data_IF_550909299863
#
_entry.id   IF_550909299863
#
_cell.length_a   1.000
_cell.length_b   1.000
_cell.length_c   1.000
_cell.angle_alpha   90.00
_cell.angle_beta   90.00
_cell.angle_gamma   90.00
#
_symmetry.space_group_name_H-M   'P 1'
#
loop_
_entity.id
_entity.type
_entity.pdbx_description
1 polymer ?
#
# COMPACT_ATOMS: atom_id res chain seq x y z
N UNK A 1 20.54 -16.56 -34.54
CA UNK A 1 20.33 -17.90 -33.17
C UNK A 1 20.92 -16.58 -32.27
N UNK A 2 19.24 -16.12 -31.79
CA UNK A 2 19.16 -14.97 -30.52
C UNK A 2 19.27 -15.81 -29.61
N UNK A 3 19.94 -15.33 -28.35
CA UNK A 3 19.79 -15.35 -26.63
C UNK A 3 20.64 -14.32 -26.01
N UNK A 4 19.19 -13.83 -25.14
CA UNK A 4 19.65 -13.07 -24.01
C UNK A 4 19.66 -10.86 -24.32
N UNK A 5 18.71 -10.83 -24.99
CA UNK A 5 18.05 -9.68 -24.51
C UNK A 5 18.00 -9.62 -22.34
N UNK A 6 19.29 -8.62 -22.09
CA UNK A 6 19.03 -8.66 -20.43
C UNK A 6 17.83 -7.94 -20.48
N UNK A 7 16.88 -8.99 -19.31
CA UNK A 7 15.74 -8.31 -19.14
C UNK A 7 15.87 -7.47 -17.96
N UNK A 8 16.90 -6.23 -17.92
CA UNK A 8 16.92 -5.54 -17.12
C UNK A 8 15.54 -4.93 -16.97
N UNK A 9 14.65 -5.77 -15.65
CA UNK A 9 13.73 -5.23 -15.24
C UNK A 9 13.65 -4.01 -14.45
N UNK A 10 13.69 -2.78 -15.05
CA UNK A 10 13.61 -1.84 -14.43
C UNK A 10 12.91 -1.36 -12.86
N UNK A 11 13.17 -1.83 -11.88
CA UNK A 11 12.46 -2.14 -10.86
C UNK A 11 11.98 -0.86 -10.85
N UNK A 12 10.90 -0.25 -11.06
CA UNK A 12 10.03 1.41 -10.95
C UNK A 12 9.81 1.54 -9.48
N UNK A 13 11.12 2.51 -9.08
CA UNK A 13 11.08 2.52 -7.81
C UNK A 13 9.85 3.39 -6.94
N UNK A 14 9.03 2.65 -6.46
CA UNK A 14 7.97 3.20 -5.59
C UNK A 14 8.41 4.12 -4.96
N UNK A 15 7.74 5.40 -5.56
CA UNK A 15 7.74 6.72 -4.99
C UNK A 15 6.95 6.66 -4.13
N UNK A 16 7.20 7.49 -2.84
CA UNK A 16 6.88 7.92 -1.98
C UNK A 16 6.54 9.36 -2.13
N UNK A 17 4.96 9.94 -1.55
CA UNK A 17 4.58 11.40 -1.22
C UNK A 17 4.99 11.65 -0.34
N UNK A 18 5.68 13.20 0.12
CA UNK A 18 5.85 13.28 1.17
C UNK A 18 5.21 14.75 1.59
N UNK A 19 4.02 14.74 2.75
CA UNK A 19 3.41 16.02 2.95
C UNK A 19 4.22 16.22 4.39
N UNK A 20 3.25 17.75 4.55
CA UNK A 20 3.67 18.23 5.85
C UNK A 20 4.06 17.45 6.80
N UNK A 21 2.51 16.82 7.39
CA UNK A 21 2.08 15.78 8.40
C UNK A 21 2.43 14.12 8.16
N UNK A 22 2.11 14.17 6.83
CA UNK A 22 1.61 12.52 5.95
C UNK A 22 3.12 12.19 5.28
N UNK A 23 3.12 11.09 5.25
CA UNK A 23 3.79 10.67 4.00
C UNK A 23 2.65 9.24 3.21
N UNK A 24 2.68 9.47 1.92
CA UNK A 24 1.82 8.45 1.50
C UNK A 24 2.79 7.28 0.73
N UNK A 25 3.07 6.14 1.08
CA UNK A 25 3.68 5.27 0.67
C UNK A 25 3.10 3.92 -0.40
N UNK A 26 3.26 3.62 -1.72
CA UNK A 26 2.38 2.35 -2.31
C UNK A 26 2.16 1.28 -1.72
N UNK A 27 0.86 0.84 -1.82
CA UNK A 27 0.39 -0.17 -0.86
C UNK A 27 1.16 -1.63 -1.68
N UNK A 28 1.39 -2.16 -0.13
CA UNK A 28 2.83 -3.32 -0.15
C UNK A 28 1.98 -4.44 0.19
N UNK A 29 2.39 -5.84 0.26
CA UNK A 29 2.22 -6.59 0.98
C UNK A 29 2.36 -6.35 2.40
N UNK A 30 3.26 -6.14 3.14
CA UNK A 30 4.17 -6.16 3.92
C UNK A 30 3.10 -5.14 4.69
N UNK A 31 1.94 -4.55 4.28
CA UNK A 31 0.79 -3.85 4.80
C UNK A 31 -0.42 -4.74 5.43
N UNK A 32 -0.21 -5.53 4.89
CA UNK A 32 -1.89 -6.76 4.19
C UNK A 32 -1.71 -7.34 6.17
N UNK A 33 -1.15 -7.72 6.74
CA UNK A 33 -1.35 -7.86 7.45
C UNK A 33 -1.58 -6.82 9.10
N UNK A 34 -1.19 -5.66 8.93
CA UNK A 34 -1.63 -4.62 9.59
C UNK A 34 -2.97 -3.89 9.15
N UNK A 35 -3.53 -4.04 8.02
CA UNK A 35 -4.66 -3.78 7.59
C UNK A 35 -5.66 -4.42 7.75
N UNK A 36 -5.38 -5.93 7.44
CA UNK A 36 -6.37 -6.91 7.86
C UNK A 36 -7.01 -6.66 9.43
N UNK A 37 -6.16 -6.64 10.38
CA UNK A 37 -6.35 -6.35 11.82
C UNK A 37 -6.98 -4.78 11.91
N UNK A 38 -7.07 -4.30 11.04
CA UNK A 38 -7.81 -2.81 10.91
C UNK A 38 -9.33 -3.27 10.56
N UNK A 39 -9.71 -4.20 9.68
CA UNK A 39 -10.82 -5.33 8.78
C UNK A 39 -11.32 -5.86 9.67
N UNK A 40 -10.88 -5.94 10.95
CA UNK A 40 -11.56 -6.59 11.92
C UNK A 40 -12.60 -5.92 13.33
N UNK A 41 -12.38 -4.89 12.76
CA UNK A 41 -13.13 -3.62 13.65
C UNK A 41 -14.74 -3.43 12.94
N UNK A 42 -15.92 -3.91 13.25
CA UNK A 42 -16.71 -3.63 12.84
C UNK A 42 -16.96 -2.47 12.44
N UNK A 43 -17.76 -1.47 13.25
CA UNK A 43 -17.52 -0.12 13.21
C UNK A 43 -16.40 0.77 11.61
N UNK A 44 -15.37 0.08 11.70
CA UNK A 44 -14.44 0.75 10.51
C UNK A 44 -14.99 -0.33 9.04
N UNK A 45 -15.39 -1.49 9.27
CA UNK A 45 -16.06 -2.01 8.05
C UNK A 45 -17.57 -1.34 7.47
N UNK A 46 -18.80 -1.13 8.81
CA UNK A 46 -19.68 -0.49 8.63
C UNK A 46 -19.48 1.14 7.74
N UNK A 47 -18.34 1.50 8.42
CA UNK A 47 -18.17 3.27 7.84
C UNK A 47 -17.35 3.58 6.56
N UNK A 48 -16.44 1.83 6.31
CA UNK A 48 -16.14 2.12 4.67
C UNK A 48 -17.18 1.22 3.79
N UNK A 49 -18.10 0.72 3.93
CA UNK A 49 -19.07 -0.16 3.18
C UNK A 49 -18.15 -1.26 2.89
N UNK A 50 -17.29 -1.77 3.68
CA UNK A 50 -16.20 -3.00 3.70
C UNK A 50 -16.84 -4.17 3.88
N UNK A 51 -16.73 -5.72 3.40
CA UNK A 51 -17.24 -6.89 3.95
C UNK A 51 -15.64 -7.58 4.78
N UNK A 52 -15.95 -8.17 5.53
CA UNK A 52 -14.72 -9.42 6.15
C UNK A 52 -14.07 -9.99 5.16
N UNK A 53 -12.67 -9.61 5.34
CA UNK A 53 -11.89 -11.14 4.40
C UNK A 53 -11.20 -11.28 4.97
N UNK A 54 -11.01 -13.33 4.27
CA UNK A 54 -9.68 -13.57 4.94
C UNK A 54 -8.14 -12.83 4.44
N UNK A 55 -7.18 -13.14 5.97
CA UNK A 55 -5.87 -12.67 5.41
C UNK A 55 -5.86 -13.17 3.65
N UNK A 56 -5.96 -13.99 3.31
CA UNK A 56 -5.79 -14.75 2.20
C UNK A 56 -5.87 -13.65 1.01
N UNK A 57 -7.24 -13.32 1.31
CA UNK A 57 -8.11 -12.69 0.45
C UNK A 57 -8.07 -11.13 0.32
N UNK A 58 -7.40 -10.36 1.32
CA UNK A 58 -6.37 -9.46 1.76
C UNK A 58 -5.42 -9.31 0.63
N UNK A 59 -4.64 -10.43 0.64
CA UNK A 59 -3.28 -10.22 -0.06
C UNK A 59 -3.76 -10.32 -1.33
N UNK A 60 -4.58 -11.34 -1.90
CA UNK A 60 -5.61 -11.40 -3.76
C UNK A 60 -5.90 -10.01 -4.25
N UNK A 61 -7.00 -9.13 -2.95
CA UNK A 61 -7.26 -7.66 -3.38
C UNK A 61 -6.24 -6.50 -3.26
N UNK A 62 -5.09 -6.78 -2.26
CA UNK A 62 -3.96 -6.10 -2.29
C UNK A 62 -3.54 -6.26 -3.96
N UNK A 63 -2.80 -7.12 -4.51
CA UNK A 63 -2.52 -7.67 -5.86
C UNK A 63 -3.51 -7.02 -6.65
N UNK A 64 -4.43 -7.16 -6.52
CA UNK A 64 -5.52 -6.71 -7.63
C UNK A 64 -5.46 -5.09 -7.72
N UNK A 65 -5.50 -4.56 -6.55
CA UNK A 65 -5.37 -3.26 -6.58
C UNK A 65 -4.46 -2.28 -7.18
N UNK A 66 -3.14 -2.81 -6.72
CA UNK A 66 -1.77 -2.70 -7.65
C UNK A 66 -1.82 -2.95 -8.81
N UNK A 67 -1.87 -3.87 -8.77
CA UNK A 67 -2.11 -3.93 -10.74
C UNK A 67 -3.17 -3.23 -11.66
N UNK A 68 -4.34 -2.59 -11.15
CA UNK A 68 -4.72 -1.81 -11.73
C UNK A 68 -4.63 -0.46 -12.35
N UNK A 69 -4.41 -0.22 -13.85
CA UNK A 69 -3.62 0.74 -14.38
C UNK A 69 -4.50 2.33 -14.18
N UNK A 70 -5.41 2.44 -13.86
CA UNK A 70 -6.36 3.51 -13.26
C UNK A 70 -6.70 3.80 -12.06
N UNK A 71 -6.09 3.24 -11.30
CA UNK A 71 -6.37 3.11 -9.20
C UNK A 71 -4.40 2.95 -9.03
N UNK A 72 -4.30 4.14 -7.68
CA UNK A 72 -3.51 4.12 -7.16
C UNK A 72 -3.73 3.85 -5.89
N UNK A 73 -3.76 2.93 -5.22
CA UNK A 73 -3.35 2.86 -3.73
C UNK A 73 -1.98 3.07 -2.96
N UNK A 74 -2.48 3.97 -1.68
CA UNK A 74 -1.62 4.54 -0.75
C UNK A 74 -2.44 3.88 0.52
N UNK A 75 -0.78 4.03 1.56
CA UNK A 75 -0.84 3.69 3.07
C UNK A 75 -0.74 5.06 3.03
N UNK A 76 -1.74 5.55 3.83
CA UNK A 76 -1.33 7.13 5.06
C UNK A 76 -0.16 6.87 5.88
N UNK A 77 1.41 7.07 6.16
CA UNK A 77 1.79 7.12 7.50
C UNK A 77 1.55 8.58 7.88
N UNK A 78 1.70 8.32 9.60
CA UNK A 78 1.70 9.18 10.03
C UNK A 78 3.43 9.96 10.53
N UNK A 79 4.35 11.15 9.95
CA UNK A 79 5.64 11.25 10.23
C UNK A 79 5.72 11.13 11.67
N UNK A 80 5.57 11.20 12.38
CA UNK A 80 5.70 11.12 13.95
C UNK A 80 6.14 9.49 14.56
N UNK A 81 5.61 8.60 13.54
CA UNK A 81 5.55 7.66 13.96
C UNK A 81 6.49 6.51 13.16
N UNK A 82 7.62 7.70 11.56
CA UNK A 82 8.48 6.67 11.61
C UNK A 82 9.76 7.10 12.45
N UNK A 83 10.20 5.66 12.30
CA UNK A 83 11.73 5.59 13.15
C UNK A 83 12.41 5.25 11.64
N UNK A 84 13.41 6.39 12.28
CA UNK A 84 14.44 6.60 11.65
C UNK A 84 13.95 7.29 9.99
N UNK A 85 15.24 7.00 9.24
CA UNK A 85 14.93 7.92 7.86
C UNK A 85 13.82 7.70 6.45
N UNK A 86 12.75 8.29 6.31
CA UNK A 86 12.31 7.85 5.23
C UNK A 86 12.87 7.88 3.97
N UNK A 87 12.93 6.21 3.63
CA UNK A 87 13.75 5.27 2.16
C UNK A 87 12.07 4.90 1.71
N UNK A 88 11.97 5.49 0.41
CA UNK A 88 11.58 5.31 -0.57
C UNK A 88 11.47 3.64 -0.99
N UNK A 89 10.15 3.55 -0.74
CA UNK A 89 9.70 1.55 -1.23
C UNK A 89 9.83 1.22 0.31
N UNK A 90 10.24 1.64 1.57
CA UNK A 90 9.97 0.95 2.46
C UNK A 90 8.39 0.95 3.15
N UNK A 91 7.90 0.36 3.85
CA UNK A 91 6.56 0.01 4.31
C UNK A 91 6.37 0.88 5.40
N UNK A 92 7.36 1.04 6.52
CA UNK A 92 7.39 1.70 7.65
C UNK A 92 5.89 1.42 8.43
N UNK A 93 5.88 0.16 8.32
CA UNK A 93 3.93 -0.44 8.95
C UNK A 93 3.68 0.20 10.19
N UNK A 94 4.76 0.30 11.45
CA UNK A 94 4.38 1.10 12.51
C UNK A 94 3.94 2.15 12.43
N UNK A 95 3.97 3.21 11.13
CA UNK A 95 3.31 4.58 10.92
C UNK A 95 2.20 4.59 10.35
N UNK A 96 1.66 2.96 10.26
CA UNK A 96 0.45 3.52 9.47
C UNK A 96 -0.78 4.42 9.91
N UNK A 97 -1.18 5.09 9.54
CA UNK A 97 -2.40 5.56 10.30
C UNK A 97 -4.00 5.58 9.14
N UNK A 98 -4.07 4.97 8.12
CA UNK A 98 -5.33 5.35 7.05
C UNK A 98 -4.75 4.54 5.55
N UNK A 99 -5.17 4.66 4.65
CA UNK A 99 -5.09 4.11 3.26
C UNK A 99 -5.37 5.29 2.12
N UNK A 100 -5.64 5.59 1.34
CA UNK A 100 -6.44 6.43 0.18
C UNK A 100 -6.09 5.73 -1.19
N UNK A 101 -7.09 5.54 -1.76
CA UNK A 101 -7.74 4.89 -3.12
C UNK A 101 -7.72 6.37 -4.25
N UNK A 102 -6.56 6.24 -5.16
CA UNK A 102 -6.91 7.51 -6.14
C UNK A 102 -6.82 7.05 -7.55
N UNK A 103 -8.43 7.56 -8.09
CA UNK A 103 -8.16 7.31 -9.41
C UNK A 103 -8.32 8.00 -10.88
N UNK A 104 -7.96 7.81 -11.70
CA UNK A 104 -7.36 8.53 -12.79
C UNK A 104 -8.79 8.61 -13.53
N UNK A 105 -9.12 10.07 -14.17
CA UNK A 105 -10.06 9.90 -14.96
C UNK A 105 -9.34 10.48 -16.29
#
# INVERSE_FOLDING_TARGET
LERRKKMVTTMAMKVSLEGKRVVLVPYMAEHVPRYHNWMQDEELLQATGSEPLSLEQEYEMQISWTQDPNKQTFIVLDKDFIEGDLVHGEPHVQAMTGDVNIYMN
#
